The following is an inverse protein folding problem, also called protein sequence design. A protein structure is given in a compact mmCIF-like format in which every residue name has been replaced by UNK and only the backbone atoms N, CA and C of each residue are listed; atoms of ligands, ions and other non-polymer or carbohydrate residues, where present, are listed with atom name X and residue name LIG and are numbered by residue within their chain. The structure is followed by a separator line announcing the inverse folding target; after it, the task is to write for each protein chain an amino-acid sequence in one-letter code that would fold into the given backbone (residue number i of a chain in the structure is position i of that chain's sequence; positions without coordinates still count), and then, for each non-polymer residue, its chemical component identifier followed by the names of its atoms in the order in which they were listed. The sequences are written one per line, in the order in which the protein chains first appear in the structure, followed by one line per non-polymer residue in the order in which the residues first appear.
data_IF_524691569161
#
_entry.id   IF_524691569161
#
_cell.length_a   1.000
_cell.length_b   1.000
_cell.length_c   1.000
_cell.angle_alpha   90.00
_cell.angle_beta   90.00
_cell.angle_gamma   90.00
#
_symmetry.space_group_name_H-M   'P 1'
#
loop_
_entity.id
_entity.type
_entity.pdbx_description
1 polymer ?
#
# COMPACT_ATOMS: atom_id res chain seq x y z
N UNK A 1 9.88 5.14 -17.70
CA UNK A 1 10.28 6.47 -18.05
C UNK A 1 9.89 7.84 -17.18
N UNK A 2 8.13 7.62 -17.23
CA UNK A 2 7.90 9.20 -16.28
C UNK A 2 8.20 9.59 -15.18
N UNK A 3 8.98 8.36 -14.33
CA UNK A 3 9.62 8.33 -12.74
C UNK A 3 11.13 8.54 -13.22
N UNK A 4 11.77 8.03 -14.33
CA UNK A 4 13.18 8.50 -14.37
C UNK A 4 13.74 9.42 -14.75
N UNK A 5 12.74 10.62 -15.21
CA UNK A 5 13.13 11.62 -15.40
C UNK A 5 13.72 12.86 -13.73
N UNK A 6 12.85 11.94 -12.89
CA UNK A 6 13.36 12.71 -11.36
C UNK A 6 14.19 11.49 -10.67
N UNK A 7 15.10 11.31 -11.56
CA UNK A 7 16.13 10.78 -10.51
C UNK A 7 17.03 11.31 -10.25
N UNK A 8 17.73 12.45 -10.88
CA UNK A 8 18.34 13.36 -9.98
C UNK A 8 17.72 13.86 -8.66
N UNK A 9 16.61 13.50 -8.76
CA UNK A 9 15.79 14.26 -7.45
C UNK A 9 15.74 13.39 -6.20
N UNK A 10 16.28 11.82 -5.86
CA UNK A 10 16.82 11.27 -5.33
C UNK A 10 15.44 9.93 -5.21
N UNK A 11 14.56 9.91 -6.72
CA UNK A 11 13.74 9.30 -6.45
C UNK A 11 14.41 8.18 -7.21
N UNK A 12 13.32 6.84 -5.84
CA UNK A 12 13.60 5.40 -6.49
C UNK A 12 12.59 4.45 -7.04
N UNK A 13 12.65 3.55 -7.64
CA UNK A 13 11.26 2.56 -8.24
C UNK A 13 11.70 1.31 -7.73
N UNK A 14 10.53 0.74 -6.37
CA UNK A 14 10.61 -0.42 -6.26
C UNK A 14 9.63 -1.61 -6.90
N UNK A 15 9.91 -2.76 -6.63
CA UNK A 15 8.99 -3.79 -7.05
C UNK A 15 9.64 -4.90 -6.26
N UNK A 16 8.57 -5.52 -6.22
CA UNK A 16 9.03 -7.11 -5.53
C UNK A 16 9.08 -8.28 -6.43
N UNK A 17 10.03 -9.38 -5.19
CA UNK A 17 10.10 -10.79 -6.17
C UNK A 17 9.88 -11.19 -4.99
N UNK A 18 9.76 -12.49 -4.53
CA UNK A 18 9.33 -13.80 -3.23
C UNK A 18 10.01 -12.78 -2.51
N UNK A 19 11.59 -12.83 -2.53
CA UNK A 19 12.14 -13.21 -1.54
C UNK A 19 13.54 -11.75 -1.48
N UNK A 20 13.06 -10.78 -2.50
CA UNK A 20 14.01 -9.28 -2.78
C UNK A 20 12.78 -8.59 -3.23
N UNK A 21 13.47 -6.73 -2.47
CA UNK A 21 12.94 -5.73 -3.04
C UNK A 21 13.73 -5.36 -4.53
N UNK A 22 13.47 -5.12 -5.33
CA UNK A 22 14.65 -5.01 -6.70
C UNK A 22 14.06 -3.15 -6.42
N UNK A 23 15.38 -2.36 -6.55
CA UNK A 23 15.60 -0.68 -6.24
C UNK A 23 15.88 -0.62 -7.96
N UNK A 24 14.67 0.20 -8.74
CA UNK A 24 15.16 0.30 -10.25
C UNK A 24 15.95 1.61 -10.70
N UNK A 25 15.91 2.61 -10.02
CA UNK A 25 16.79 3.75 -9.96
C UNK A 25 18.40 3.97 -9.53
N UNK A 26 18.31 4.32 -7.54
CA UNK A 26 19.35 4.43 -7.11
C UNK A 26 18.13 4.04 -5.65
N UNK A 27 18.77 3.30 -4.61
CA UNK A 27 18.24 3.31 -3.60
C UNK A 27 18.28 4.63 -2.50
N UNK A 28 17.00 4.69 -2.13
CA UNK A 28 17.60 5.70 -0.90
C UNK A 28 16.82 5.89 0.86
N UNK A 29 17.18 6.42 1.57
CA UNK A 29 16.35 6.37 3.18
C UNK A 29 15.09 5.43 3.00
N UNK A 30 14.49 5.53 1.89
CA UNK A 30 13.09 5.14 2.22
C UNK A 30 12.99 4.03 1.94
N UNK A 31 13.92 3.17 0.87
CA UNK A 31 14.03 2.04 -0.01
C UNK A 31 15.21 1.53 1.30
N UNK A 32 15.98 1.83 2.00
CA UNK A 32 15.84 1.51 2.87
C UNK A 32 15.30 1.18 4.09
N UNK A 33 13.73 2.16 4.41
CA UNK A 33 12.91 1.84 5.12
C UNK A 33 12.30 1.30 5.17
N UNK A 34 11.79 0.59 3.41
CA UNK A 34 10.98 -0.38 2.83
C UNK A 34 11.54 -1.74 3.11
N UNK A 35 12.88 -1.70 3.05
CA UNK A 35 13.70 -2.88 3.20
C UNK A 35 13.37 -3.50 4.42
N UNK A 36 13.75 -2.71 6.00
CA UNK A 36 13.32 -2.79 7.44
C UNK A 36 11.65 -3.41 7.38
N UNK A 37 11.04 -2.34 6.86
CA UNK A 37 9.76 -3.14 7.46
C UNK A 37 8.99 -4.38 7.13
N UNK A 38 9.26 -4.26 5.58
CA UNK A 38 9.28 -6.03 4.97
C UNK A 38 10.18 -6.50 5.75
N UNK A 39 11.14 -6.67 6.15
CA UNK A 39 12.58 -7.57 6.42
C UNK A 39 12.96 -8.52 4.94
N UNK A 40 13.02 -7.46 4.38
CA UNK A 40 13.55 -7.93 2.30
C UNK A 40 14.55 -7.11 2.42
N UNK A 41 15.60 -8.17 2.06
CA UNK A 41 17.17 -7.29 1.19
C UNK A 41 16.40 -6.28 0.01
N UNK A 42 17.40 -5.91 -0.37
CA UNK A 42 17.55 -4.88 -1.48
C UNK A 42 18.09 -5.26 -2.47
N UNK A 43 17.85 -5.34 -3.30
CA UNK A 43 18.80 -5.92 -4.78
C UNK A 43 18.56 -3.95 -5.95
N UNK A 44 20.11 -3.98 -6.10
CA UNK A 44 20.07 -2.70 -7.18
C UNK A 44 19.61 -3.24 -8.32
N UNK A 45 18.67 -2.94 -9.25
CA UNK A 45 18.56 -3.59 -10.77
C UNK A 45 18.85 -2.36 -11.48
N UNK A 46 19.20 -0.95 -11.25
CA UNK A 46 18.85 -0.21 -12.02
C UNK A 46 19.81 -0.04 -13.13
N UNK A 47 20.67 -0.77 -13.52
CA UNK A 47 20.85 -0.95 -15.13
C UNK A 47 20.08 -1.47 -16.01
N UNK A 48 19.63 -3.19 -15.22
CA UNK A 48 18.55 -3.79 -15.92
C UNK A 48 16.86 -4.14 -15.35
N UNK A 49 16.93 -3.24 -14.83
CA UNK A 49 15.09 -3.43 -13.49
C UNK A 49 14.28 -4.14 -14.66
N UNK A 50 14.03 -3.84 -16.09
CA UNK A 50 13.18 -4.28 -16.96
C UNK A 50 12.84 -5.79 -16.74
N UNK A 51 14.67 -6.42 -16.93
CA UNK A 51 14.59 -7.67 -17.34
C UNK A 51 14.50 -8.30 -15.83
N UNK A 52 14.63 -7.73 -14.70
CA UNK A 52 14.36 -8.46 -13.35
C UNK A 52 12.97 -8.19 -12.62
N UNK A 53 12.57 -7.31 -13.06
CA UNK A 53 10.82 -6.92 -12.84
C UNK A 53 10.22 -8.89 -13.15
N UNK A 54 8.96 -9.43 -12.35
CA UNK A 54 8.39 -10.09 -12.71
C UNK A 54 7.08 -9.83 -13.95
N UNK A 55 7.20 -10.95 -14.42
CA UNK A 55 6.00 -10.75 -15.63
C UNK A 55 4.03 -10.40 -15.18
N UNK A 56 4.63 -10.24 -13.92
CA UNK A 56 3.25 -10.03 -12.93
C UNK A 56 3.44 -9.32 -11.73
N UNK A 57 3.80 -8.24 -11.78
CA UNK A 57 4.04 -7.60 -10.61
C UNK A 57 2.75 -7.34 -9.82
N UNK A 58 3.06 -7.35 -8.78
CA UNK A 58 1.72 -7.01 -7.96
C UNK A 58 1.70 -5.46 -7.95
N UNK A 59 3.00 -4.91 -7.46
CA UNK A 59 2.30 -3.08 -7.52
C UNK A 59 4.39 -2.52 -7.87
N UNK A 60 4.23 -1.16 -8.06
CA UNK A 60 5.71 -0.95 -8.21
C UNK A 60 5.16 0.14 -7.01
N UNK A 61 6.28 0.33 -6.16
CA UNK A 61 5.99 1.64 -5.07
C UNK A 61 7.38 2.65 -5.63
N UNK A 62 7.10 3.78 -5.80
CA UNK A 62 8.00 4.86 -5.80
C UNK A 62 7.91 6.10 -4.53
N UNK A 63 9.78 5.67 -4.19
CA UNK A 63 9.71 6.23 -3.04
C UNK A 63 10.82 7.41 -3.30
N UNK A 64 10.72 8.68 -2.44
CA UNK A 64 11.44 9.66 -2.52
C UNK A 64 10.33 11.19 -1.33
N UNK A 65 11.45 11.97 -1.53
CA UNK A 65 11.11 13.65 -1.24
C UNK A 65 9.60 14.06 -1.26
N UNK A 66 9.13 14.04 -0.32
CA UNK A 66 7.68 14.11 -0.29
C UNK A 66 6.94 15.16 -1.71
N UNK A 67 6.93 16.21 -1.43
CA UNK A 67 7.34 16.95 -2.46
C UNK A 67 7.38 16.83 -3.98
N UNK A 68 8.58 16.10 -4.30
CA UNK A 68 8.59 15.28 -5.85
C UNK A 68 7.53 14.12 -5.23
N UNK A 69 7.20 13.53 -4.63
CA UNK A 69 6.21 12.50 -5.03
C UNK A 69 5.17 12.68 -5.24
N UNK A 70 4.32 14.20 -4.48
CA UNK A 70 3.34 14.31 -4.93
C UNK A 70 2.77 15.25 -6.71
N UNK A 71 4.18 15.23 -6.71
CA UNK A 71 4.05 15.32 -8.11
C UNK A 71 4.09 14.34 -9.08
N UNK A 72 4.81 13.56 -8.99
CA UNK A 72 4.82 12.30 -9.61
C UNK A 72 3.59 11.75 -9.46
N UNK A 73 2.75 11.58 -8.60
CA UNK A 73 1.78 10.87 -7.84
C UNK A 73 0.38 11.74 -9.24
N UNK A 74 0.86 13.29 -8.97
CA UNK A 74 -0.04 13.99 -10.01
C UNK A 74 -0.15 13.42 -11.63
N UNK A 75 1.30 13.72 -11.77
CA UNK A 75 1.57 13.29 -12.97
C UNK A 75 0.69 11.82 -13.73
N UNK A 76 1.16 10.45 -13.05
CA UNK A 76 1.27 9.26 -12.79
C UNK A 76 -0.28 9.09 -13.15
N UNK A 77 -1.39 10.05 -11.91
CA UNK A 77 -2.79 9.40 -11.90
C UNK A 77 -3.51 10.15 -13.46
N UNK A 78 -2.80 11.27 -13.78
CA UNK A 78 -3.29 11.99 -15.14
C UNK A 78 -3.33 11.30 -15.94
N UNK A 79 -1.86 10.52 -16.42
CA UNK A 79 -1.53 9.95 -17.32
C UNK A 79 -2.15 8.85 -17.54
N UNK A 80 -2.31 7.76 -16.74
CA UNK A 80 -2.51 6.45 -16.47
C UNK A 80 -3.92 5.98 -15.49
N UNK A 81 -4.71 7.21 -15.47
CA UNK A 81 -5.91 7.36 -14.66
C UNK A 81 -7.10 5.84 -15.22
N UNK A 82 -6.93 5.38 -16.73
CA UNK A 82 -8.11 4.20 -16.94
C UNK A 82 -7.30 2.78 -16.66
N UNK A 83 -6.24 2.72 -16.31
CA UNK A 83 -5.36 1.41 -16.48
C UNK A 83 -4.05 1.50 -15.26
N UNK A 84 -4.00 2.29 -14.40
CA UNK A 84 -3.55 2.20 -12.99
C UNK A 84 -4.18 2.97 -12.12
N UNK A 85 -4.43 2.29 -10.91
CA UNK A 85 -4.37 3.22 -9.78
C UNK A 85 -3.42 3.78 -9.10
N UNK A 86 -3.23 4.59 -8.43
CA UNK A 86 -2.01 5.63 -8.25
C UNK A 86 -2.21 6.50 -6.77
N UNK A 87 -2.05 5.67 -5.67
CA UNK A 87 -2.59 6.48 -3.98
C UNK A 87 -1.17 6.26 -3.38
N UNK A 88 -1.06 7.16 -2.32
CA UNK A 88 -0.01 7.15 -1.21
C UNK A 88 -0.18 6.71 -0.38
N UNK A 89 0.61 5.39 0.11
CA UNK A 89 0.40 4.81 1.46
C UNK A 89 0.98 5.61 2.65
N UNK A 90 2.31 6.22 2.48
CA UNK A 90 2.65 7.24 3.59
C UNK A 90 3.84 8.29 2.37
N UNK A 91 3.44 9.53 3.15
CA UNK A 91 4.04 10.83 2.39
C UNK A 91 5.27 10.54 1.84
N UNK A 92 5.80 9.64 1.80
CA UNK A 92 7.01 9.38 1.34
C UNK A 92 7.37 7.97 -0.09
N UNK A 93 6.04 7.81 -0.18
CA UNK A 93 5.58 6.11 -0.94
C UNK A 93 4.22 6.48 -1.51
N UNK A 94 4.01 5.95 -3.01
CA UNK A 94 3.58 5.96 -3.96
C UNK A 94 3.44 4.77 -4.10
N UNK A 95 2.45 3.95 -4.37
CA UNK A 95 1.99 2.79 -4.95
C UNK A 95 1.19 3.39 -6.33
N UNK A 96 1.70 2.21 -7.18
CA UNK A 96 1.20 2.42 -8.49
C UNK A 96 0.46 0.73 -8.88
N UNK A 97 -0.52 0.45 -8.91
CA UNK A 97 -1.26 -1.26 -9.09
C UNK A 97 -2.10 -0.84 -10.35
N UNK A 98 -2.37 -2.00 -10.76
CA UNK A 98 -3.48 -1.84 -11.77
C UNK A 98 -4.69 -1.42 -11.41
N UNK A 99 -5.21 -0.82 -12.44
CA UNK A 99 -6.73 -0.01 -12.28
C UNK A 99 -7.82 -1.00 -11.77
N UNK A 100 -8.73 -0.53 -10.75
CA UNK A 100 -9.97 -1.51 -9.51
C UNK A 100 -8.91 -2.38 -9.00
N UNK A 101 -7.78 -2.44 -8.26
CA UNK A 101 -7.19 -3.24 -7.24
C UNK A 101 -7.12 -2.07 -5.81
N UNK A 102 -7.33 -2.55 -5.27
CA UNK A 102 -7.14 -2.20 -3.84
C UNK A 102 -7.32 -3.26 -2.64
N UNK A 103 -7.27 -2.61 -1.54
CA UNK A 103 -7.49 -3.83 -0.29
C UNK A 103 -8.75 -4.61 -0.80
N UNK A 104 -10.06 -3.97 -0.45
CA UNK A 104 -11.15 -3.95 -0.82
C UNK A 104 -11.44 -5.26 -1.45
N UNK A 105 -11.00 -4.74 -3.01
CA UNK A 105 -11.12 -5.10 -3.63
C UNK A 105 -10.64 -7.07 -4.33
N UNK A 106 -9.29 -6.80 -3.26
CA UNK A 106 -8.43 -8.47 -2.92
C UNK A 106 -9.69 -8.91 -2.08
N UNK A 107 -10.00 -8.50 -0.98
CA UNK A 107 -10.44 -9.13 0.17
C UNK A 107 -12.03 -9.45 -0.53
N UNK A 108 -12.55 -9.05 -1.47
CA UNK A 108 -14.03 -9.43 -2.31
C UNK A 108 -13.75 -10.38 -2.53
N UNK A 109 -12.65 -10.91 -3.94
CA UNK A 109 -12.14 -11.97 -3.90
C UNK A 109 -11.76 -13.09 -3.27
N UNK A 110 -10.98 -12.99 -2.48
CA UNK A 110 -10.43 -13.83 -1.11
C UNK A 110 -12.16 -14.32 -0.46
N UNK A 111 -13.02 -13.13 -0.10
CA UNK A 111 -14.63 -13.98 0.58
C UNK A 111 -15.17 -14.89 -0.29
N UNK A 112 -15.26 -14.28 -1.66
CA UNK A 112 -16.07 -15.31 -2.80
C UNK A 112 -15.21 -16.40 -3.23
N UNK A 113 -14.04 -16.74 -3.23
CA UNK A 113 -13.04 -17.85 -3.87
C UNK A 113 -13.45 -18.72 -1.65
N UNK A 114 -13.57 -18.66 -0.98
CA UNK A 114 -13.87 -19.10 0.10
C UNK A 114 -15.25 -19.67 0.81
N UNK A 115 -16.13 -18.39 -0.32
CA UNK A 115 -17.75 -19.10 0.27
C UNK A 115 -18.05 -18.04 1.41
N UNK A 116 -17.41 -16.88 1.50
CA UNK A 116 -18.09 -15.98 2.65
C UNK A 116 -18.31 -14.56 1.93
N UNK A 117 -19.22 -13.98 3.09
CA UNK A 117 -19.64 -12.30 2.56
C UNK A 117 -19.25 -11.22 3.44
N UNK A 118 -19.17 -10.31 2.74
CA UNK A 118 -18.25 -9.07 3.65
C UNK A 118 -19.31 -9.02 5.01
N UNK A 119 -20.27 -9.49 5.34
CA UNK A 119 -21.16 -9.33 6.28
C UNK A 119 -20.05 -10.08 7.61
N UNK A 120 -19.43 -11.28 6.99
CA UNK A 120 -18.49 -12.10 8.02
C UNK A 120 -17.69 -11.64 8.03
N UNK A 121 -17.06 -10.48 7.70
CA UNK A 121 -15.37 -9.98 7.46
C UNK A 121 -15.58 -8.58 8.24
N UNK A 122 -14.56 -9.15 8.91
CA UNK A 122 -14.00 -7.86 9.92
C UNK A 122 -12.88 -6.99 9.76
N UNK A 123 -12.48 -5.84 9.16
CA UNK A 123 -11.62 -4.99 8.87
C UNK A 123 -10.83 -4.08 10.00
N UNK A 124 -9.76 -4.42 10.43
CA UNK A 124 -8.92 -2.91 11.03
C UNK A 124 -7.97 -2.52 10.17
N UNK A 125 -7.89 -1.26 10.23
CA UNK A 125 -7.02 -0.61 9.58
C UNK A 125 -6.62 0.94 10.17
N UNK A 126 -5.60 2.10 9.66
CA UNK A 126 -5.10 3.19 10.12
C UNK A 126 -4.56 4.03 8.92
N UNK A 127 -4.42 3.86 8.36
CA UNK A 127 -4.32 4.45 6.75
C UNK A 127 -5.06 5.07 5.52
N UNK A 128 -5.00 5.74 4.86
CA UNK A 128 -5.46 6.50 3.79
C UNK A 128 -5.82 4.97 2.39
N UNK A 129 -4.94 4.11 2.56
CA UNK A 129 -5.37 2.55 1.75
C UNK A 129 -6.25 2.02 2.34
N UNK A 130 -6.72 1.96 3.58
CA UNK A 130 -7.59 0.98 4.16
C UNK A 130 -9.19 1.28 4.40
N UNK A 131 -9.57 2.66 3.67
CA UNK A 131 -11.04 3.21 3.55
C UNK A 131 -11.77 2.42 2.99
N UNK A 132 -11.28 1.75 1.96
CA UNK A 132 -12.25 1.27 0.74
C UNK A 132 -12.60 -0.30 1.81
N UNK A 133 -11.76 -1.10 2.50
CA UNK A 133 -11.81 -2.13 3.25
C UNK A 133 -12.68 -2.25 4.01
N UNK A 134 -12.61 -1.07 4.67
CA UNK A 134 -12.94 -0.43 6.03
C UNK A 134 -14.69 0.06 5.88
N UNK A 135 -15.48 0.77 4.64
CA UNK A 135 -16.38 0.91 4.35
C UNK A 135 -16.75 -0.64 3.72
N UNK A 136 -16.55 -1.34 3.27
CA UNK A 136 -16.40 -2.67 2.92
C UNK A 136 -17.33 -3.81 4.07
N UNK A 137 -16.21 -3.74 4.84
CA UNK A 137 -16.92 -4.90 5.69
C UNK A 137 -17.77 -4.85 6.86
N UNK A 138 -18.27 -6.26 7.11
CA UNK A 138 -19.41 -5.87 8.10
C UNK A 138 -19.05 -5.40 9.27
N UNK A 139 -18.09 -5.38 9.71
CA UNK A 139 -17.02 -4.23 10.95
C UNK A 139 -15.96 -3.62 10.33
N UNK A 140 -16.00 -2.49 9.96
CA UNK A 140 -14.98 -1.94 9.77
C UNK A 140 -14.89 -0.60 11.13
N UNK A 141 -13.35 -1.16 11.49
CA UNK A 141 -12.61 -0.66 12.48
C UNK A 141 -11.27 -0.02 11.97
N UNK A 142 -10.90 1.19 12.70
CA UNK A 142 -10.45 1.72 12.66
C UNK A 142 -9.25 1.64 14.25
N UNK A 143 -7.93 1.76 13.87
CA UNK A 143 -7.20 2.20 14.95
C UNK A 143 -7.27 3.24 15.35
N UNK A 144 -6.89 3.18 16.97
CA UNK A 144 -6.99 4.71 17.59
C UNK A 144 -6.10 5.50 17.13
N UNK A 145 -4.69 5.19 16.37
CA UNK A 145 -3.57 6.03 15.86
C UNK A 145 -3.83 6.44 14.37
N UNK A 146 -4.93 6.09 13.87
CA UNK A 146 -5.64 6.33 11.96
C UNK A 146 -6.05 7.47 12.25
N UNK A 147 -5.86 7.70 10.62
CA UNK A 147 -5.81 9.02 10.08
C UNK A 147 -6.97 9.56 10.21
N UNK A 148 -7.50 11.00 10.66
CA UNK A 148 -8.77 11.11 11.05
C UNK A 148 -9.99 10.78 9.96
N UNK A 149 -9.61 10.62 8.43
CA UNK A 149 -11.06 10.29 7.93
C UNK A 149 -11.27 8.91 8.02
N UNK A 150 -10.12 7.66 8.36
CA UNK A 150 -10.40 6.68 8.60
C UNK A 150 -11.02 6.56 9.90
N UNK A 151 -10.97 7.00 11.02
CA UNK A 151 -11.27 6.83 11.74
C UNK A 151 -13.13 7.67 11.94
N UNK A 152 -13.43 8.31 11.05
CA UNK A 152 -14.72 9.00 10.57
C UNK A 152 -15.79 8.02 10.02
N UNK A 153 -14.60 7.11 9.32
CA UNK A 153 -15.49 6.34 8.27
C UNK A 153 -15.98 4.84 8.68
N UNK A 154 -15.25 4.37 9.99
CA UNK A 154 -15.23 3.22 10.66
C UNK A 154 -16.79 3.32 11.88
N UNK A 155 -16.85 1.89 11.68
CA UNK A 155 -18.22 1.28 12.60
C UNK A 155 -17.38 1.74 14.48
N UNK A 156 -16.34 1.38 14.27
CA UNK A 156 -15.59 0.83 15.79
C UNK A 156 -14.16 1.62 15.63
N UNK A 157 -13.96 2.49 16.96
CA UNK A 157 -12.66 2.86 17.15
C UNK A 157 -11.89 1.64 18.10
N UNK A 158 -11.34 0.72 17.75
CA UNK A 158 -10.11 0.30 18.72
C UNK A 158 -8.89 0.82 19.33
N UNK A 159 -8.07 -0.05 20.07
CA UNK A 159 -7.17 0.84 20.61
C UNK A 159 -6.11 1.14 19.51
N UNK A 160 -5.17 1.42 20.04
CA UNK A 160 -3.47 1.86 18.83
C UNK A 160 -2.88 0.18 18.60
N UNK A 161 -2.10 0.32 17.46
CA UNK A 161 -1.25 -0.32 17.58
C UNK A 161 -0.04 -0.68 18.89
N UNK A 162 0.12 0.35 19.41
CA UNK A 162 1.05 0.20 20.80
C UNK A 162 0.58 -0.96 21.77
N UNK A 163 -0.93 -0.54 21.61
CA UNK A 163 -1.96 -1.56 22.70
C UNK A 163 -2.54 -2.60 22.63
N UNK A 164 -2.17 -3.07 21.47
CA UNK A 164 -2.60 -4.23 20.53
C UNK A 164 -4.41 -3.96 20.65
N UNK A 165 -4.24 -2.99 19.21
CA UNK A 165 -5.71 -3.11 19.26
C UNK A 165 -6.38 -3.76 18.61
N UNK A 166 -5.80 -5.03 17.63
CA UNK A 166 -6.05 -5.80 16.66
C UNK A 166 -6.79 -6.70 17.57
N UNK A 167 -5.64 -7.08 18.83
CA UNK A 167 -6.07 -8.38 19.81
C UNK A 167 -7.09 -7.81 20.19
N UNK A 168 -7.74 -6.68 20.88
CA UNK A 168 -8.79 -6.06 21.03
C UNK A 168 -10.24 -6.12 20.45
N UNK A 169 -10.33 -6.42 19.36
CA UNK A 169 -11.04 -6.40 18.62
C UNK A 169 -11.53 -7.98 18.58
N UNK A 170 -10.07 -9.18 18.22
CA UNK A 170 -10.61 -10.57 18.31
C UNK A 170 -11.22 -10.45 19.49
N UNK A 171 -11.10 -10.52 20.60
CA UNK A 171 -11.12 -10.68 21.95
C UNK A 171 -12.83 -9.95 22.43
N UNK A 172 -13.17 -8.87 21.00
CA UNK A 172 -14.65 -8.27 22.34
C UNK A 172 -15.41 -8.55 21.10
N UNK A 173 -15.28 -8.89 19.72
CA UNK A 173 -16.42 -9.40 18.50
C UNK A 173 -15.94 -10.76 18.15
N UNK A 174 -15.09 -11.88 18.33
CA UNK A 174 -14.84 -13.24 17.78
C UNK A 174 -14.46 -14.23 18.91
N UNK A 175 -15.40 -13.96 19.71
CA UNK A 175 -16.58 -14.57 20.95
C UNK A 175 -16.90 -16.12 20.53
#
# INVERSE_FOLDING_TARGET
KTVRKYASQGIDVLTYTPEHILSGIKSNQYTELESRINQMPVIDASENFLDCVPDDPNKFLVTGDPAVLDQIRKELSKQFHSYLSVCCSDPFFVEVMPAGIDKAHSLLKLLTSIGLTTEQMICCGDGYNDLTMIETAGLGVAMANAQPAVRETADYITKSNDEDGVLHVINEFMR
#
